data_IF_256234470718
#
_entry.id   IF_256234470718
#
_cell.length_a   1.000
_cell.length_b   1.000
_cell.length_c   1.000
_cell.angle_alpha   90.00
_cell.angle_beta   90.00
_cell.angle_gamma   90.00
#
_symmetry.space_group_name_H-M   'P 1'
#
loop_
_entity.id
_entity.type
_entity.pdbx_description
1 polymer ?
#
# COMPACT_ATOMS: atom_id res chain seq x y z
N UNK A 1 -60.16 -11.26 -71.78
CA UNK A 1 -59.96 -9.42 -71.60
C UNK A 1 -59.11 -9.35 -70.39
N UNK A 2 -58.22 -8.46 -70.27
CA UNK A 2 -57.65 -7.92 -69.02
C UNK A 2 -56.78 -8.52 -67.92
N UNK A 3 -55.63 -8.53 -68.19
CA UNK A 3 -54.64 -7.65 -67.30
C UNK A 3 -55.03 -7.15 -66.04
N UNK A 4 -54.16 -7.58 -65.28
CA UNK A 4 -53.25 -7.16 -64.34
C UNK A 4 -52.48 -7.53 -62.93
N UNK A 5 -51.35 -7.36 -62.87
CA UNK A 5 -50.13 -7.44 -61.79
C UNK A 5 -50.86 -6.98 -60.20
N UNK A 6 -50.65 -7.04 -59.20
CA UNK A 6 -49.90 -6.40 -58.02
C UNK A 6 -49.90 -7.01 -56.91
N UNK A 7 -48.37 -6.64 -56.38
CA UNK A 7 -47.84 -6.89 -55.20
C UNK A 7 -48.15 -6.87 -53.40
N UNK A 8 -47.69 -7.54 -52.74
CA UNK A 8 -47.27 -6.53 -51.29
C UNK A 8 -48.91 -7.53 -50.29
N UNK A 9 -47.93 -8.35 -49.74
CA UNK A 9 -47.89 -7.97 -47.99
C UNK A 9 -46.38 -8.85 -47.30
N UNK A 10 -45.95 -7.97 -46.85
CA UNK A 10 -44.44 -8.03 -45.48
C UNK A 10 -45.52 -8.23 -44.03
N UNK A 11 -44.55 -9.04 -43.98
CA UNK A 11 -45.36 -9.17 -42.56
C UNK A 11 -43.63 -9.66 -41.77
N UNK A 12 -42.77 -8.58 -41.48
CA UNK A 12 -41.75 -8.63 -40.23
C UNK A 12 -42.20 -8.50 -39.13
N UNK A 13 -41.53 -8.81 -38.35
CA UNK A 13 -41.72 -8.45 -36.76
C UNK A 13 -40.84 -9.51 -36.27
N UNK A 14 -39.68 -10.02 -35.23
CA UNK A 14 -39.15 -8.54 -34.96
C UNK A 14 -37.42 -9.68 -34.03
N UNK A 15 -36.37 -9.30 -34.23
CA UNK A 15 -35.35 -10.08 -34.10
C UNK A 15 -34.98 -8.58 -32.82
N UNK A 16 -35.76 -8.44 -31.58
CA UNK A 16 -35.18 -7.55 -30.54
C UNK A 16 -33.42 -7.68 -30.74
N UNK A 17 -33.09 -7.16 -31.30
CA UNK A 17 -31.44 -7.23 -31.08
C UNK A 17 -31.52 -5.85 -30.05
N UNK A 18 -31.19 -6.57 -28.50
CA UNK A 18 -30.81 -5.90 -27.24
C UNK A 18 -29.57 -5.36 -28.06
N UNK A 19 -29.56 -3.61 -27.87
CA UNK A 19 -28.22 -3.50 -28.28
C UNK A 19 -27.19 -3.63 -27.28
N UNK A 20 -26.69 -4.90 -26.70
CA UNK A 20 -25.40 -5.25 -25.84
C UNK A 20 -24.21 -5.15 -27.23
N UNK A 21 -23.63 -3.88 -27.00
CA UNK A 21 -22.06 -3.62 -27.51
C UNK A 21 -21.25 -5.09 -27.33
N UNK A 22 -20.87 -5.32 -28.28
CA UNK A 22 -19.94 -6.37 -28.89
C UNK A 22 -18.58 -5.86 -28.42
N UNK A 23 -17.94 -6.07 -27.88
CA UNK A 23 -16.53 -6.27 -27.81
C UNK A 23 -16.12 -7.17 -28.22
N UNK A 24 -16.00 -7.21 -29.54
CA UNK A 24 -15.45 -8.07 -30.47
C UNK A 24 -13.51 -8.48 -30.11
N UNK A 25 -13.22 -9.23 -29.48
CA UNK A 25 -11.91 -9.72 -29.77
C UNK A 25 -11.61 -10.56 -28.47
N UNK A 26 -11.09 -11.52 -28.54
CA UNK A 26 -11.08 -12.61 -27.48
C UNK A 26 -11.28 -13.32 -26.32
N UNK A 27 -11.44 -14.42 -26.15
CA UNK A 27 -11.78 -15.57 -25.27
C UNK A 27 -11.09 -14.45 -23.95
N UNK A 28 -12.12 -14.77 -22.99
CA UNK A 28 -11.32 -14.89 -21.34
C UNK A 28 -10.82 -13.21 -20.88
N UNK A 29 -11.81 -12.19 -21.21
CA UNK A 29 -11.50 -11.14 -20.70
C UNK A 29 -12.73 -11.03 -18.98
N UNK A 30 -11.58 -11.26 -17.93
CA UNK A 30 -12.64 -11.01 -16.58
C UNK A 30 -13.41 -9.64 -16.15
N UNK A 31 -14.42 -9.88 -16.19
CA UNK A 31 -15.38 -8.65 -15.79
C UNK A 31 -15.00 -7.74 -14.87
N UNK A 32 -13.88 -6.58 -14.89
CA UNK A 32 -13.25 -5.89 -14.05
C UNK A 32 -14.80 -5.28 -13.05
N UNK A 33 -14.15 -4.74 -12.26
CA UNK A 33 -15.38 -4.14 -11.30
C UNK A 33 -15.97 -2.87 -11.92
N UNK A 34 -17.28 -2.53 -11.96
CA UNK A 34 -17.90 -1.93 -12.18
C UNK A 34 -17.59 -0.27 -11.52
N UNK A 35 -16.74 0.00 -10.22
CA UNK A 35 -16.40 0.75 -9.62
C UNK A 35 -15.06 1.19 -9.62
N UNK A 36 -14.29 0.52 -10.54
CA UNK A 36 -12.46 0.77 -10.78
C UNK A 36 -12.75 1.03 -12.14
N UNK A 37 -11.24 1.97 -12.31
CA UNK A 37 -11.25 2.80 -13.71
C UNK A 37 -9.95 1.76 -14.30
N UNK A 38 -9.24 1.18 -13.43
CA UNK A 38 -8.23 -0.03 -14.01
C UNK A 38 -8.61 -1.02 -14.12
N UNK A 39 -8.07 -1.83 -14.93
CA UNK A 39 -8.48 -3.04 -15.03
C UNK A 39 -8.26 -4.26 -14.06
N UNK A 40 -8.44 -5.79 -13.47
CA UNK A 40 -8.03 -6.40 -12.92
C UNK A 40 -6.67 -6.41 -13.01
N UNK A 41 -6.08 -6.60 -11.96
CA UNK A 41 -4.34 -6.47 -11.39
C UNK A 41 -4.01 -8.33 -12.36
N UNK A 42 -2.97 -8.39 -12.45
CA UNK A 42 -2.36 -9.62 -12.37
C UNK A 42 -1.91 -10.57 -11.75
N UNK A 43 -3.28 -11.30 -10.80
CA UNK A 43 -2.72 -11.94 -9.57
C UNK A 43 -3.23 -12.99 -8.86
N UNK A 44 -2.68 -14.03 -8.20
CA UNK A 44 -3.77 -14.98 -8.18
C UNK A 44 -4.70 -14.81 -7.21
N UNK A 45 -6.00 -15.46 -7.38
CA UNK A 45 -7.14 -15.55 -6.73
C UNK A 45 -8.10 -14.39 -6.64
N UNK A 46 -9.14 -14.31 -5.54
CA UNK A 46 -10.16 -12.96 -6.22
C UNK A 46 -10.08 -12.62 -4.93
N UNK A 47 -10.23 -11.23 -4.48
CA UNK A 47 -10.15 -9.76 -4.11
C UNK A 47 -10.65 -10.01 -3.10
N UNK A 48 -11.53 -11.16 -2.49
CA UNK A 48 -12.13 -11.18 -1.28
C UNK A 48 -11.06 -12.39 -0.09
N UNK A 49 -10.25 -13.50 -0.92
CA UNK A 49 -9.64 -14.20 -0.02
C UNK A 49 -8.01 -13.57 0.06
N UNK A 50 -7.97 -12.34 0.18
CA UNK A 50 -6.67 -11.59 0.95
C UNK A 50 -7.28 -10.90 1.78
N UNK A 51 -6.39 -10.87 2.79
CA UNK A 51 -6.55 -10.60 4.14
C UNK A 51 -6.54 -8.76 4.51
N UNK A 52 -6.40 -7.93 3.33
CA UNK A 52 -6.41 -6.80 2.98
C UNK A 52 -7.22 -6.06 1.73
N UNK A 53 -7.62 -4.85 2.44
CA UNK A 53 -8.60 -4.14 0.69
C UNK A 53 -7.41 -4.29 -0.39
N UNK A 54 -8.57 -5.30 -1.72
CA UNK A 54 -7.79 -5.45 -3.04
C UNK A 54 -9.00 -4.84 -3.81
N UNK A 55 -8.32 -5.13 -4.68
CA UNK A 55 -9.11 -4.81 -6.02
C UNK A 55 -10.25 -4.72 -6.21
N UNK A 56 -11.34 -3.49 -6.42
CA UNK A 56 -12.50 -3.42 -6.23
C UNK A 56 -13.45 -3.35 -5.30
N UNK A 57 -12.85 -3.48 -3.97
CA UNK A 57 -13.12 -3.45 -2.69
C UNK A 57 -12.85 -2.07 -2.03
N UNK A 58 -13.89 -1.31 -1.56
CA UNK A 58 -14.24 -0.34 -0.46
C UNK A 58 -13.03 -0.34 -0.17
N UNK A 59 -12.44 0.97 0.26
CA UNK A 59 -10.99 1.64 1.34
C UNK A 59 -12.12 1.25 2.79
N UNK A 60 -11.26 0.81 4.07
CA UNK A 60 -11.99 0.90 4.99
C UNK A 60 -11.69 2.35 5.55
N UNK A 61 -12.88 2.27 6.10
CA UNK A 61 -13.11 3.73 6.84
C UNK A 61 -12.41 3.21 8.34
N UNK A 62 -11.77 4.20 8.64
CA UNK A 62 -11.15 4.28 10.27
C UNK A 62 -10.58 6.27 10.27
N UNK A 63 -10.52 6.49 11.77
CA UNK A 63 -10.60 7.82 11.94
C UNK A 63 -9.10 7.61 13.10
N UNK A 64 -7.87 8.30 12.40
CA UNK A 64 -5.99 8.41 13.08
C UNK A 64 -5.74 9.63 12.90
N UNK A 65 -4.97 10.20 14.37
CA UNK A 65 -4.44 11.75 14.27
C UNK A 65 -3.21 11.63 13.50
N UNK A 66 -2.95 12.16 12.71
CA UNK A 66 -2.14 13.17 12.02
C UNK A 66 -1.40 14.43 12.78
N UNK A 67 -0.52 14.02 13.41
CA UNK A 67 0.48 14.51 14.20
C UNK A 67 1.51 15.25 13.66
N UNK A 68 1.52 15.74 12.10
CA UNK A 68 1.95 16.27 11.83
C UNK A 68 1.16 17.37 11.26
N UNK A 69 -0.02 17.58 11.39
CA UNK A 69 -0.95 18.89 11.28
C UNK A 69 -2.07 18.58 12.29
N UNK A 70 -1.31 18.56 13.13
CA UNK A 70 -2.29 18.54 14.83
C UNK A 70 -4.36 18.39 14.58
N UNK A 71 -4.38 17.45 14.02
CA UNK A 71 -5.88 17.37 13.19
C UNK A 71 -6.12 15.53 13.70
N UNK A 72 -7.09 14.71 13.35
CA UNK A 72 -7.87 13.76 13.08
C UNK A 72 -8.20 13.71 11.83
N UNK A 73 -7.83 12.47 10.36
CA UNK A 73 -8.32 12.17 9.70
C UNK A 73 -8.96 10.75 9.57
N UNK A 74 -9.97 10.95 8.83
CA UNK A 74 -10.76 9.83 8.32
C UNK A 74 -10.16 8.98 7.02
N UNK A 75 -10.03 7.52 6.66
CA UNK A 75 -9.41 7.57 5.61
C UNK A 75 -10.35 8.22 4.28
N UNK A 76 -11.40 7.77 4.58
CA UNK A 76 -12.23 8.17 3.60
C UNK A 76 -13.14 9.19 3.76
N UNK A 77 -12.65 10.52 4.36
CA UNK A 77 -12.83 11.68 4.01
C UNK A 77 -12.86 12.41 2.85
N UNK A 78 -12.01 12.09 2.12
CA UNK A 78 -11.39 12.37 0.66
C UNK A 78 -12.69 12.07 -0.40
N UNK A 79 -13.23 11.06 -0.22
CA UNK A 79 -14.27 10.44 -0.91
C UNK A 79 -15.42 11.70 -1.95
N UNK A 80 -15.25 11.53 -2.96
CA UNK A 80 -15.54 12.84 -4.27
C UNK A 80 -14.55 13.52 -4.34
N UNK A 81 -13.20 13.95 -3.49
CA UNK A 81 -12.59 15.43 -4.10
C UNK A 81 -11.37 14.29 -4.12
N UNK A 82 -10.26 13.38 -3.43
CA UNK A 82 -9.00 13.07 -4.18
C UNK A 82 -9.26 11.38 -4.34
N UNK A 83 -8.01 11.40 -5.13
CA UNK A 83 -7.29 10.07 -4.86
C UNK A 83 -6.58 9.68 -3.38
N UNK A 84 -6.68 8.21 -3.19
CA UNK A 84 -6.29 8.12 -1.52
C UNK A 84 -4.92 7.09 -2.10
N UNK A 85 -3.55 7.38 -1.38
CA UNK A 85 -2.32 6.44 -1.71
C UNK A 85 -2.08 6.22 0.12
N UNK A 86 -2.02 5.20 0.44
CA UNK A 86 -1.48 4.49 1.62
C UNK A 86 -0.35 3.60 1.93
N UNK A 87 0.26 3.31 2.96
CA UNK A 87 1.08 2.49 3.00
C UNK A 87 1.13 2.30 4.76
N UNK A 88 1.90 1.37 5.27
CA UNK A 88 1.75 0.94 6.77
C UNK A 88 3.61 0.62 6.73
N UNK A 89 4.44 1.75 7.85
CA UNK A 89 5.64 2.17 8.01
C UNK A 89 5.83 2.38 9.76
N UNK A 90 7.20 1.88 10.09
CA UNK A 90 7.40 2.38 10.92
C UNK A 90 8.99 2.78 10.93
N UNK A 91 9.22 3.70 12.00
CA UNK A 91 10.44 4.82 11.64
C UNK A 91 12.01 4.10 11.70
N UNK A 92 11.81 3.09 12.65
CA UNK A 92 13.05 2.22 13.26
C UNK A 92 13.25 1.01 12.24
N UNK A 93 12.22 0.88 11.68
CA UNK A 93 12.35 -0.12 10.19
C UNK A 93 14.09 0.00 9.05
N UNK A 94 14.78 -0.81 9.60
CA UNK A 94 16.10 -0.87 8.82
C UNK A 94 15.74 -2.01 7.26
N UNK A 95 14.60 -2.51 7.12
CA UNK A 95 13.98 -3.28 6.00
C UNK A 95 13.26 -2.67 4.90
N UNK A 96 12.32 -3.06 4.76
CA UNK A 96 11.57 -2.51 3.47
C UNK A 96 10.85 -1.06 3.41
N UNK A 97 10.15 -0.79 4.85
CA UNK A 97 9.40 0.51 5.06
C UNK A 97 10.09 2.06 4.72
N UNK A 98 11.51 2.02 4.35
CA UNK A 98 12.66 3.28 4.01
C UNK A 98 11.76 3.16 1.84
N UNK A 99 11.97 1.97 1.77
CA UNK A 99 11.59 2.16 0.57
C UNK A 99 10.17 2.41 0.40
N UNK A 100 9.01 2.06 0.77
CA UNK A 100 7.49 1.86 0.87
C UNK A 100 7.23 3.37 0.70
N UNK A 101 7.76 4.41 1.64
CA UNK A 101 7.72 5.80 2.46
C UNK A 101 8.25 6.47 0.94
N UNK A 102 9.37 6.21 0.47
CA UNK A 102 9.70 6.93 -0.45
C UNK A 102 9.30 6.86 -2.13
N UNK A 103 8.88 5.83 -2.51
CA UNK A 103 7.92 5.53 -3.34
C UNK A 103 6.37 6.63 -3.23
N UNK A 104 5.91 6.84 -1.72
CA UNK A 104 4.60 7.98 -1.90
C UNK A 104 5.44 9.04 -2.13
N UNK A 105 6.45 9.58 -1.66
CA UNK A 105 7.30 10.48 -1.74
C UNK A 105 7.74 11.01 -2.89
N UNK A 106 8.24 10.17 -3.82
CA UNK A 106 8.58 10.66 -5.09
C UNK A 106 7.28 11.03 -6.35
N UNK A 107 6.05 9.50 -5.74
CA UNK A 107 4.89 10.31 -6.14
C UNK A 107 4.19 11.31 -5.48
N UNK A 108 4.39 12.08 -4.26
CA UNK A 108 4.21 13.38 -4.23
C UNK A 108 4.68 14.17 -4.76
N UNK A 109 6.13 14.28 -5.08
CA UNK A 109 6.87 15.37 -5.88
C UNK A 109 6.59 15.01 -7.06
N UNK A 110 6.59 14.27 -7.85
CA UNK A 110 5.60 14.23 -9.20
C UNK A 110 4.59 15.04 -9.49
N UNK A 111 3.33 15.06 -8.26
CA UNK A 111 2.40 15.58 -7.87
C UNK A 111 2.17 16.68 -8.14
N UNK A 112 3.28 17.53 -7.63
CA UNK A 112 3.44 18.86 -6.56
C UNK A 112 4.26 19.35 -8.06
N UNK A 113 5.02 18.66 -9.18
CA UNK A 113 5.46 19.15 -10.23
C UNK A 113 4.90 19.29 -11.30
N UNK A 114 4.43 18.53 -11.27
CA UNK A 114 2.76 18.71 -12.67
C UNK A 114 2.02 19.25 -12.10
N UNK A 115 1.42 19.64 -11.10
CA UNK A 115 0.32 20.47 -10.61
C UNK A 115 -1.10 19.88 -10.18
N UNK A 116 -0.99 18.50 -9.64
CA UNK A 116 -2.26 17.61 -9.38
C UNK A 116 -1.63 17.53 -7.92
N UNK A 117 -1.23 17.92 -7.14
CA UNK A 117 -1.40 17.57 -5.69
C UNK A 117 -2.38 17.55 -4.83
N UNK A 118 -3.41 18.79 -5.46
CA UNK A 118 -4.76 18.95 -5.14
C UNK A 118 -5.67 17.53 -5.06
N UNK A 119 -5.29 16.61 -6.11
CA UNK A 119 -5.98 15.51 -6.51
C UNK A 119 -5.81 14.31 -5.76
N UNK A 120 -4.69 13.67 -4.98
CA UNK A 120 -4.52 12.87 -4.21
C UNK A 120 -3.67 13.63 -2.49
N UNK A 121 -4.01 12.37 -2.22
CA UNK A 121 -3.83 12.28 -0.58
C UNK A 121 -2.66 11.12 0.01
N UNK A 122 -1.89 11.70 0.55
CA UNK A 122 -0.95 10.55 1.01
C UNK A 122 -1.01 10.29 2.44
N UNK A 123 -1.47 8.99 2.59
CA UNK A 123 -1.79 8.69 4.07
C UNK A 123 -0.77 7.53 4.23
N UNK A 124 1.02 7.71 4.47
CA UNK A 124 1.14 6.66 5.40
C UNK A 124 1.15 6.44 6.89
N UNK A 125 1.38 5.17 7.39
CA UNK A 125 0.60 4.94 8.63
C UNK A 125 1.45 4.21 9.59
N UNK A 126 2.40 4.85 10.86
CA UNK A 126 2.91 4.37 11.79
C UNK A 126 1.78 3.09 12.54
N UNK A 127 2.95 1.89 12.98
CA UNK A 127 2.55 0.62 13.85
C UNK A 127 3.48 0.64 15.24
N UNK A 128 3.84 1.84 14.97
CA UNK A 128 5.21 1.96 16.24
C UNK A 128 4.79 3.20 16.57
N UNK A 129 3.35 3.16 17.35
CA UNK A 129 2.97 4.38 18.09
C UNK A 129 4.04 4.98 19.47
N UNK A 130 4.64 3.88 20.11
CA UNK A 130 5.32 4.40 21.10
C UNK A 130 6.50 5.27 21.01
N UNK A 131 7.22 4.57 19.80
CA UNK A 131 8.48 5.42 19.65
C UNK A 131 7.97 6.73 18.17
N UNK A 132 7.05 6.30 17.24
CA UNK A 132 7.10 7.30 16.53
C UNK A 132 6.35 8.55 17.17
N UNK A 133 7.56 9.93 16.90
CA UNK A 133 6.60 10.66 17.88
C UNK A 133 6.36 11.57 16.75
N UNK A 134 5.77 13.01 16.23
CA UNK A 134 5.85 13.83 15.66
C UNK A 134 7.20 14.36 14.73
N UNK A 135 7.91 14.53 15.84
CA UNK A 135 9.07 14.78 15.30
C UNK A 135 9.76 13.64 14.29
N UNK A 136 9.69 12.74 14.92
CA UNK A 136 10.13 11.77 14.04
C UNK A 136 9.83 11.15 12.88
N UNK A 137 8.52 10.79 12.83
CA UNK A 137 7.54 10.90 11.90
C UNK A 137 7.48 12.17 10.44
N UNK A 138 8.33 13.36 10.87
CA UNK A 138 8.77 14.62 10.38
C UNK A 138 10.36 14.20 9.47
N UNK A 139 11.24 14.23 10.51
CA UNK A 139 12.72 13.94 10.04
C UNK A 139 12.63 12.42 9.00
N UNK A 140 11.94 11.13 9.50
CA UNK A 140 11.79 10.06 8.44
C UNK A 140 10.78 10.47 7.32
N UNK A 141 9.84 11.15 7.25
CA UNK A 141 9.12 11.39 5.82
C UNK A 141 10.20 12.51 5.08
N UNK A 142 11.00 13.56 5.75
CA UNK A 142 11.67 14.85 5.19
C UNK A 142 12.88 13.81 4.54
N UNK A 143 13.60 12.61 4.61
CA UNK A 143 14.86 11.56 5.05
C UNK A 143 14.16 10.99 3.36
N UNK A 144 13.11 10.21 3.30
CA UNK A 144 12.60 10.09 2.02
C UNK A 144 12.02 10.56 0.88
N UNK A 145 12.22 11.77 0.96
CA UNK A 145 11.85 12.81 0.14
C UNK A 145 10.75 13.47 0.33
N UNK A 146 9.62 13.10 0.64
CA UNK A 146 8.23 14.07 1.08
C UNK A 146 8.56 15.01 1.64
N UNK A 147 7.69 16.23 0.78
CA UNK A 147 7.31 17.47 2.18
C UNK A 147 6.26 17.05 3.25
N UNK A 148 6.94 17.14 4.47
CA UNK A 148 5.97 16.53 5.69
C UNK A 148 5.08 17.57 5.84
N UNK A 149 5.15 18.75 5.99
CA UNK A 149 4.72 20.28 5.78
C UNK A 149 3.73 20.24 4.55
N UNK A 150 3.65 19.31 3.70
CA UNK A 150 1.88 19.78 2.21
C UNK A 150 0.80 19.33 3.51
N UNK A 151 -0.34 19.57 2.33
CA UNK A 151 -1.90 19.47 2.93
C UNK A 151 -1.89 18.37 3.05
N UNK A 152 -1.15 17.65 1.56
CA UNK A 152 -1.34 16.40 1.21
C UNK A 152 -0.98 14.98 1.56
N UNK A 153 0.02 15.41 2.42
CA UNK A 153 0.42 14.34 3.40
C UNK A 153 0.65 14.29 4.85
N UNK A 154 -0.38 13.30 5.03
CA UNK A 154 -1.23 12.92 6.29
C UNK A 154 -0.17 11.96 6.52
N UNK A 155 0.44 11.91 7.99
CA UNK A 155 1.43 11.08 8.13
C UNK A 155 0.24 10.26 9.78
N UNK A 156 -0.20 9.11 9.27
CA UNK A 156 -0.78 8.54 10.48
C UNK A 156 -0.70 8.12 11.98
N UNK A 157 -0.75 7.88 12.81
CA UNK A 157 -0.28 7.70 14.49
C UNK A 157 -1.73 7.33 14.94
N UNK A 158 -1.49 5.81 15.36
CA UNK A 158 -2.93 5.58 16.30
C UNK A 158 -2.13 6.25 17.49
N UNK A 159 -2.73 6.49 18.42
CA UNK A 159 -2.64 6.56 19.75
C UNK A 159 -1.77 5.33 20.64
N UNK A 160 -2.45 4.20 20.45
CA UNK A 160 -1.17 3.22 20.72
C UNK A 160 -1.08 1.71 20.25
N UNK A 161 -0.24 0.84 20.89
CA UNK A 161 -0.36 -0.38 20.40
C UNK A 161 -1.65 -0.98 20.24
N UNK A 162 -2.35 -0.89 20.79
CA UNK A 162 -3.65 -1.57 20.85
C UNK A 162 -4.46 -1.24 19.56
N UNK A 163 -4.56 0.37 19.78
CA UNK A 163 -5.09 1.37 18.20
C UNK A 163 -4.39 0.51 17.02
N UNK A 164 -3.21 0.13 17.20
CA UNK A 164 -1.91 0.15 15.70
C UNK A 164 -2.26 -1.31 15.42
N UNK A 165 -2.74 -2.12 16.63
CA UNK A 165 -3.67 -3.98 16.14
C UNK A 165 -4.70 -3.55 15.49
N UNK A 166 -5.32 -2.73 16.26
CA UNK A 166 -6.81 -2.83 15.22
C UNK A 166 -7.05 -2.09 14.07
N UNK A 167 -6.32 -0.91 13.71
CA UNK A 167 -6.12 -0.45 12.68
C UNK A 167 -5.34 -1.07 11.43
N UNK A 168 -3.84 -1.57 11.49
CA UNK A 168 -3.27 -1.92 10.41
C UNK A 168 -3.65 -3.14 10.20
N UNK A 169 -3.48 -4.26 11.78
CA UNK A 169 -3.81 -5.56 11.50
C UNK A 169 -5.31 -5.83 11.66
N UNK A 170 -6.18 -5.57 12.21
CA UNK A 170 -7.67 -6.05 12.09
C UNK A 170 -8.44 -5.11 11.00
N UNK A 171 -8.08 -4.29 10.65
CA UNK A 171 -9.03 -3.51 9.56
C UNK A 171 -7.89 -3.84 8.16
N UNK A 172 -6.71 -3.34 8.16
CA UNK A 172 -6.51 -3.26 7.03
C UNK A 172 -4.90 -4.82 6.56
N UNK A 173 -5.27 -6.24 7.50
CA UNK A 173 -4.67 -6.77 7.35
C UNK A 173 -3.07 -7.42 7.82
N UNK A 174 -2.92 -5.80 7.83
CA UNK A 174 -1.20 -6.08 8.12
C UNK A 174 -0.89 -6.51 9.31
N UNK A 175 -0.53 -8.22 9.59
CA UNK A 175 -0.35 -8.89 10.80
C UNK A 175 1.23 -7.56 11.19
N UNK A 176 1.73 -7.32 12.37
CA UNK A 176 2.62 -7.15 12.60
C UNK A 176 2.85 -8.15 14.40
N UNK A 177 3.76 -8.44 14.83
CA UNK A 177 3.98 -8.61 16.36
C UNK A 177 5.16 -7.42 16.18
N UNK A 178 5.35 -7.10 17.91
CA UNK A 178 6.39 -7.14 18.49
C UNK A 178 7.31 -8.36 18.84
N UNK A 179 8.68 -9.02 17.86
CA UNK A 179 9.36 -9.71 18.36
C UNK A 179 10.15 -9.09 19.86
N UNK A 180 9.74 -8.94 21.08
CA UNK A 180 11.20 -9.02 22.08
C UNK A 180 12.56 -9.95 22.07
N UNK A 181 13.19 -9.88 20.93
CA UNK A 181 14.50 -10.39 21.59
C UNK A 181 15.27 -10.34 22.24
N UNK A 182 15.16 -10.64 23.49
CA UNK A 182 15.93 -10.91 24.88
C UNK A 182 17.03 -12.18 24.62
N UNK A 183 18.62 -11.81 23.96
CA UNK A 183 19.19 -12.58 24.22
C UNK A 183 19.76 -12.75 25.45
N UNK A 184 18.99 -13.73 26.56
CA UNK A 184 19.29 -13.84 27.56
C UNK A 184 20.89 -14.35 27.40
N UNK A 185 21.68 -13.79 28.16
CA UNK A 185 23.38 -14.44 28.39
C UNK A 185 23.02 -15.18 29.27
N UNK A 186 23.06 -16.79 28.66
CA UNK A 186 23.14 -17.70 29.40
C UNK A 186 24.45 -17.86 30.27
N UNK A 187 24.65 -17.23 31.21
CA UNK A 187 25.62 -17.47 32.29
C UNK A 187 25.00 -18.76 33.24
N UNK A 188 26.38 -19.90 32.85
CA UNK A 188 26.35 -20.83 34.10
C UNK A 188 25.65 -22.15 33.71
N UNK A 189 26.83 -22.95 33.48
CA UNK A 189 27.33 -24.36 34.43
C UNK A 189 28.01 -25.07 33.66
N UNK A 190 29.38 -25.62 34.68
CA UNK A 190 30.75 -26.31 34.30
C UNK A 190 30.62 -27.56 34.56
N UNK A 191 31.23 -27.82 34.26
CA UNK A 191 32.49 -29.22 34.91
C UNK A 191 33.90 -30.16 33.81
N UNK A 192 34.86 -30.13 34.67
CA UNK A 192 35.75 -30.88 34.69
C UNK A 192 36.43 -31.53 33.48
N UNK A 193 37.54 -32.24 33.07
CA UNK A 193 38.64 -32.28 34.12
C UNK A 193 39.70 -32.63 33.06
N UNK A 194 41.14 -32.01 33.05
CA UNK A 194 42.42 -32.63 32.68
C UNK A 194 42.68 -33.30 31.16
N UNK A 195 43.55 -33.07 30.49
CA UNK A 195 44.99 -32.69 30.59
C UNK A 195 45.99 -32.45 29.76
N UNK A 196 47.28 -31.86 29.35
CA UNK A 196 48.30 -32.13 29.09
C UNK A 196 48.90 -30.69 28.06
N UNK A 197 50.50 -30.36 28.38
CA UNK A 197 51.31 -29.39 28.77
C UNK A 197 51.95 -30.10 27.00
N UNK A 198 52.68 -28.31 26.11
CA UNK A 198 53.41 -28.25 26.01
C UNK A 198 53.06 -27.08 24.65
N UNK A 199 53.86 -25.91 25.35
CA UNK A 199 54.26 -24.73 24.00
C UNK A 199 54.77 -24.98 22.68
N UNK A 200 54.32 -23.99 21.88
CA UNK A 200 55.04 -22.86 21.63
C UNK A 200 54.63 -21.98 21.12
N UNK A 201 54.56 -20.43 21.01
CA UNK A 201 54.74 -19.38 20.50
C UNK A 201 53.54 -18.62 19.78
N UNK A 202 53.36 -17.68 20.60
CA UNK A 202 53.31 -16.07 20.70
C UNK A 202 52.45 -16.12 19.00
N UNK A 203 50.84 -15.43 19.21
CA UNK A 203 50.22 -14.50 18.71
C UNK A 203 49.68 -13.26 19.74
N UNK A 204 49.95 -12.10 19.37
CA UNK A 204 49.32 -10.96 20.24
C UNK A 204 47.55 -11.03 20.38
N UNK A 205 46.90 -10.90 21.40
CA UNK A 205 45.35 -11.10 21.97
C UNK A 205 44.88 -9.73 22.03
N UNK A 206 43.70 -9.51 21.02
CA UNK A 206 42.68 -8.44 21.82
C UNK A 206 43.62 -6.82 21.76
N UNK A 207 42.98 -6.07 21.10
CA UNK A 207 42.29 -4.50 21.49
C UNK A 207 40.81 -4.64 20.86
N UNK A 208 40.32 -4.67 21.85
CA UNK A 208 38.64 -4.37 21.71
C UNK A 208 37.98 -3.77 20.57
N UNK A 209 37.24 -4.18 20.27
CA UNK A 209 36.21 -2.98 19.34
C UNK A 209 35.11 -3.77 19.80
N UNK A 210 34.28 -2.96 21.14
CA UNK A 210 33.04 -3.11 21.57
C UNK A 210 32.02 -2.57 20.38
N UNK A 211 31.74 -3.61 19.95
CA UNK A 211 30.51 -3.69 18.18
C UNK A 211 29.27 -3.44 19.35
N UNK A 212 28.63 -2.22 19.42
CA UNK A 212 27.37 -1.75 20.18
C UNK A 212 26.35 -2.39 19.25
N UNK A 213 25.74 -3.79 20.22
CA UNK A 213 24.67 -4.36 19.04
C UNK A 213 23.22 -3.64 18.99
N UNK A 214 23.24 -3.38 17.14
CA UNK A 214 22.03 -2.83 17.34
C UNK A 214 20.66 -3.81 17.28
N UNK A 215 19.97 -3.36 18.18
CA UNK A 215 18.53 -4.37 18.48
C UNK A 215 17.76 -4.20 17.03
N UNK A 216 17.93 -5.15 16.15
CA UNK A 216 17.10 -5.56 15.79
C UNK A 216 15.33 -6.38 15.41
N UNK A 217 14.96 -4.77 15.40
CA UNK A 217 13.15 -5.47 16.10
C UNK A 217 12.73 -5.89 14.10
N UNK A 218 12.45 -7.39 14.67
CA UNK A 218 12.02 -7.96 13.34
C UNK A 218 10.57 -8.32 13.15
N UNK A 219 10.39 -7.03 12.67
CA UNK A 219 8.44 -6.96 11.90
C UNK A 219 8.77 -8.04 10.85
N UNK A 220 7.89 -9.15 10.78
CA UNK A 220 7.29 -9.96 9.70
C UNK A 220 6.11 -9.35 9.50
N UNK A 221 6.23 -8.08 8.02
CA UNK A 221 4.33 -7.70 7.49
C UNK A 221 4.82 -7.57 6.07
N UNK A 222 3.48 -8.06 5.92
CA UNK A 222 3.19 -8.04 4.44
C UNK A 222 3.66 -5.95 4.14
N UNK A 223 4.44 -5.84 3.10
CA UNK A 223 4.63 -4.84 2.73
C UNK A 223 3.44 -4.25 1.39
N UNK A 224 3.02 -3.35 2.22
CA UNK A 224 1.26 -2.72 1.07
C UNK A 224 1.37 -1.45 0.86
N UNK A 225 1.43 -1.27 -0.77
CA UNK A 225 1.05 0.30 -1.39
C UNK A 225 -0.62 0.12 -1.54
N UNK A 226 -1.53 1.50 -0.98
CA UNK A 226 -3.15 0.57 -1.32
C UNK A 226 -3.00 2.18 -1.99
N UNK A 227 -3.95 1.93 -3.26
CA UNK A 227 -4.08 3.10 -4.28
C UNK A 227 -5.62 2.88 -4.24
N UNK A 228 -6.43 3.89 -4.00
CA UNK A 228 -7.41 4.01 -3.79
C UNK A 228 -8.51 5.22 -4.38
N UNK A 229 -9.58 4.77 -5.51
CA UNK A 229 -9.59 6.31 -6.40
C UNK A 229 -10.83 7.05 -6.01
N UNK A 230 -11.02 8.19 -5.95
CA UNK A 230 -11.67 9.32 -5.30
C UNK A 230 -12.89 8.83 -5.00
N UNK A 231 -13.85 7.75 -5.48
CA UNK A 231 -14.87 7.36 -5.02
C UNK A 231 -15.01 6.26 -4.05
N UNK A 232 -13.87 5.70 -3.70
CA UNK A 232 -13.10 5.35 -2.56
C UNK A 232 -13.09 3.59 -2.75
N UNK A 233 -12.73 3.30 -3.82
CA UNK A 233 -12.62 2.11 -3.96
C UNK A 233 -10.87 1.66 -4.60
N UNK A 234 -10.56 0.51 -4.06
CA UNK A 234 -8.93 0.04 -4.18
C UNK A 234 -8.94 -0.15 -5.32
N UNK A 235 -7.97 0.60 -6.60
CA UNK A 235 -7.65 0.51 -7.95
C UNK A 235 -6.60 -0.57 -7.80
N UNK A 236 -5.89 -0.48 -6.84
CA UNK A 236 -4.28 -1.38 -6.79
C UNK A 236 -3.91 -1.54 -5.15
N UNK A 237 -3.52 -3.37 -4.50
CA UNK A 237 -3.21 -3.43 -3.77
C UNK A 237 -1.79 -3.84 -3.78
N UNK A 238 -0.47 -3.08 -3.93
CA UNK A 238 0.61 -3.40 -4.62
C UNK A 238 1.02 -4.29 -3.10
N UNK A 239 1.45 -5.69 -3.22
CA UNK A 239 2.27 -6.20 -2.11
C UNK A 239 3.74 -6.96 -2.44
N UNK A 240 4.21 -7.33 -1.54
CA UNK A 240 5.34 -7.89 -1.44
C UNK A 240 6.19 -8.70 -2.69
N UNK A 241 5.03 -9.23 -3.39
CA UNK A 241 4.97 -9.49 -4.74
C UNK A 241 5.26 -9.07 -5.92
N UNK A 242 3.92 -7.92 -5.69
CA UNK A 242 3.16 -7.52 -6.80
C UNK A 242 3.85 -5.88 -6.88
N UNK A 243 4.72 -5.72 -5.91
CA UNK A 243 5.26 -4.20 -5.49
C UNK A 243 5.91 -3.80 -7.18
N UNK A 244 5.83 -2.92 -8.06
CA UNK A 244 6.46 -2.20 -8.95
C UNK A 244 7.69 -1.34 -8.78
N UNK A 245 8.34 -0.43 -9.93
CA UNK A 245 8.72 -0.01 -9.86
C UNK A 245 7.58 1.08 -10.38
N UNK A 246 8.32 2.78 -8.94
CA UNK A 246 7.53 3.80 -9.34
C UNK A 246 7.22 4.57 -10.64
N UNK A 247 7.53 4.35 -11.52
CA UNK A 247 6.71 4.68 -12.88
C UNK A 247 5.60 4.06 -13.07
N UNK A 248 5.49 3.10 -12.52
CA UNK A 248 4.40 2.24 -12.77
C UNK A 248 2.63 2.51 -12.27
N UNK A 249 3.69 3.31 -10.86
CA UNK A 249 2.71 3.72 -9.73
C UNK A 249 2.17 5.08 -10.69
N UNK A 250 2.87 6.02 -10.78
CA UNK A 250 2.32 7.32 -11.48
C UNK A 250 1.63 6.67 -12.23
N UNK A 251 1.94 5.80 -13.21
CA UNK A 251 0.88 5.93 -14.13
C UNK A 251 -0.02 5.66 -14.13
N UNK A 252 -0.34 3.83 -13.07
CA UNK A 252 -1.32 3.52 -12.24
C UNK A 252 -2.08 5.02 -11.56
N UNK A 253 -1.88 5.96 -10.81
CA UNK A 253 -2.57 7.07 -10.74
C UNK A 253 -2.73 8.27 -11.69
N UNK A 254 -1.70 8.25 -12.49
CA UNK A 254 -2.25 9.01 -13.74
C UNK A 254 -3.76 8.62 -14.61
N UNK A 255 -3.82 7.12 -14.86
CA UNK A 255 -4.95 6.62 -15.10
C UNK A 255 -6.01 6.81 -14.46
N UNK A 256 -6.28 6.29 -13.12
CA UNK A 256 -6.95 6.87 -12.60
C UNK A 256 -7.79 8.36 -11.96
N UNK A 257 -6.68 9.09 -12.17
CA UNK A 257 -7.28 10.45 -12.49
C UNK A 257 -7.25 11.19 -13.23
N UNK A 258 -7.24 10.27 -14.61
CA UNK A 258 -7.88 10.90 -15.57
C UNK A 258 -9.08 10.33 -16.50
N UNK A 259 -9.17 9.10 -15.70
CA UNK A 259 -10.45 8.02 -16.10
C UNK A 259 -11.44 8.12 -15.29
N UNK A 260 -11.03 8.49 -13.88
CA UNK A 260 -12.74 9.46 -13.02
C UNK A 260 -13.38 10.26 -14.25
N UNK A 261 -12.85 11.13 -14.54
CA UNK A 261 -13.41 12.14 -15.55
C UNK A 261 -14.19 11.88 -16.90
N UNK A 262 -14.62 10.74 -17.28
CA UNK A 262 -15.28 10.24 -18.16
C UNK A 262 -16.45 10.59 -18.68
N UNK A 263 -16.79 12.11 -18.35
CA UNK A 263 -17.26 12.88 -19.76
C UNK A 263 -16.59 12.96 -21.06
N UNK A 264 -16.73 12.27 -21.83
CA UNK A 264 -15.77 11.86 -23.04
C UNK A 264 -16.65 13.30 -23.65
N UNK A 265 -15.89 13.96 -24.44
CA UNK A 265 -16.02 15.05 -25.36
C UNK A 265 -15.94 14.47 -26.79
#
# INVERSE_FOLDING_TARGET
MRRRTYLASVSATGAALAAGCLNGGILGAEAGSPDTVLGPPDRPGESENYAYPAYGQELPEVTVPSPLHDREVTTTEFEGDRHVMMTFVFTRCHGPCPRLASRLAHVQADAAENGYESEVMFMPVTFDPAYDTAEQLRTFSAERGADPDAENWQFLRPESHEAAQEVVNDTFGIGFEKTETYTEGTEGHGSNQSTDEQTNQSTDTQSSQSGDGEMQDMFTHVTLIILANKDGYVERAYSSQTMPGVSTIIDDLETVREGGDGGFL
#
